data_IF_251455007953
#
_entry.id   IF_251455007953
#
_cell.length_a   1.000
_cell.length_b   1.000
_cell.length_c   1.000
_cell.angle_alpha   90.00
_cell.angle_beta   90.00
_cell.angle_gamma   90.00
#
_symmetry.space_group_name_H-M   'P 1'
#
loop_
_entity.id
_entity.type
_entity.pdbx_description
1 polymer ?
#
# COMPACT_ATOMS: atom_id res chain seq x y z
N UNK A 1 7.92 -8.73 10.42
CA UNK A 1 6.99 -9.18 9.95
C UNK A 1 6.14 -10.19 10.71
N UNK A 2 4.35 -9.99 10.25
CA UNK A 2 3.35 -10.31 11.12
C UNK A 2 2.19 -9.46 10.77
N UNK A 3 1.07 -9.86 10.80
CA UNK A 3 -0.17 -9.12 10.43
C UNK A 3 -0.67 -8.97 12.19
N UNK A 4 -0.77 -8.17 12.26
CA UNK A 4 -1.06 -7.21 13.79
C UNK A 4 -2.14 -6.66 13.83
N UNK A 5 -2.97 -6.16 15.05
CA UNK A 5 -3.77 -5.01 15.21
C UNK A 5 -3.62 -3.66 14.61
N UNK A 6 -4.87 -3.23 13.81
CA UNK A 6 -5.00 -2.03 12.68
C UNK A 6 -4.02 -2.49 11.16
N UNK A 7 -4.07 -3.67 10.98
CA UNK A 7 -3.77 -4.29 9.55
C UNK A 7 -4.77 -4.30 8.94
N UNK A 8 -4.47 -4.10 7.50
CA UNK A 8 -5.65 -4.90 6.85
C UNK A 8 -4.84 -5.66 5.90
N UNK A 9 -5.50 -6.68 5.19
CA UNK A 9 -4.96 -7.31 4.10
C UNK A 9 -5.84 -7.11 3.03
N UNK A 10 -5.60 -6.35 1.71
CA UNK A 10 -6.33 -5.72 1.01
C UNK A 10 -6.05 -6.82 -0.54
N UNK A 11 -7.04 -7.19 -0.99
CA UNK A 11 -6.74 -8.48 -2.18
C UNK A 11 -7.56 -8.07 -3.34
N UNK A 12 -7.09 -7.56 -4.29
CA UNK A 12 -7.94 -7.25 -5.71
C UNK A 12 -7.52 -8.54 -6.98
N UNK A 13 -8.76 -8.92 -7.02
CA UNK A 13 -8.84 -10.32 -8.58
C UNK A 13 -10.42 -10.15 -8.64
N UNK A 14 -10.70 -11.18 -9.30
CA UNK A 14 -11.96 -11.51 -10.04
C UNK A 14 -12.44 -13.03 -10.15
N UNK A 15 -13.62 -13.41 -10.23
CA UNK A 15 -14.04 -14.53 -9.94
C UNK A 15 -14.42 -15.16 -11.77
N UNK A 16 -14.39 -16.00 -12.47
CA UNK A 16 -14.57 -16.53 -13.46
C UNK A 16 -16.60 -16.65 -13.22
N UNK A 17 -17.03 -17.04 -14.65
CA UNK A 17 -18.26 -17.27 -15.00
C UNK A 17 -19.06 -18.52 -14.16
N UNK A 18 -18.09 -19.69 -13.87
CA UNK A 18 -18.10 -20.95 -14.02
C UNK A 18 -17.83 -21.10 -12.50
N UNK A 19 -17.52 -20.32 -11.84
CA UNK A 19 -16.51 -20.41 -10.64
C UNK A 19 -17.81 -21.35 -9.77
N UNK A 20 -17.16 -22.50 -8.78
CA UNK A 20 -17.86 -23.37 -8.06
C UNK A 20 -17.05 -22.64 -6.85
N UNK A 21 -15.99 -22.54 -6.37
CA UNK A 21 -15.15 -22.03 -5.02
C UNK A 21 -13.90 -21.43 -5.32
N UNK A 22 -13.56 -20.75 -4.63
CA UNK A 22 -12.33 -20.36 -4.23
C UNK A 22 -11.75 -20.17 -2.14
N UNK A 23 -10.62 -19.83 -1.76
CA UNK A 23 -10.24 -19.77 -0.40
C UNK A 23 -8.44 -18.65 -0.39
N UNK A 24 -9.08 -17.96 0.61
CA UNK A 24 -8.22 -17.52 1.09
C UNK A 24 -7.58 -17.76 2.55
N UNK A 25 -6.45 -18.20 2.51
CA UNK A 25 -5.91 -18.72 3.86
C UNK A 25 -5.02 -18.06 4.79
N UNK A 26 -5.13 -17.82 6.02
CA UNK A 26 -3.77 -16.68 6.79
C UNK A 26 -3.29 -18.04 7.24
N UNK A 27 -2.10 -18.30 6.96
CA UNK A 27 -1.49 -19.55 7.27
C UNK A 27 -0.47 -19.13 8.46
N UNK A 28 -0.61 -20.10 9.51
CA UNK A 28 0.84 -19.79 10.23
C UNK A 28 1.80 -20.41 10.42
N UNK A 29 2.39 -20.97 9.05
CA UNK A 29 3.48 -21.01 8.64
C UNK A 29 3.96 -21.17 6.67
N UNK A 30 4.66 -21.62 6.39
CA UNK A 30 5.16 -21.67 4.42
C UNK A 30 4.37 -22.99 4.03
N UNK A 31 4.35 -23.86 5.00
CA UNK A 31 3.79 -25.04 4.54
C UNK A 31 2.06 -25.05 4.43
N UNK A 32 1.96 -25.98 3.47
CA UNK A 32 0.20 -26.31 2.92
C UNK A 32 -0.11 -26.69 4.48
N UNK A 33 0.59 -28.07 5.30
CA UNK A 33 0.72 -28.52 6.59
C UNK A 33 0.03 -27.67 7.41
N UNK A 34 0.53 -26.19 7.82
CA UNK A 34 0.87 -25.33 8.34
C UNK A 34 -0.87 -24.71 9.20
N UNK A 35 -0.72 -24.74 10.45
CA UNK A 35 -2.49 -24.08 10.87
C UNK A 35 -2.79 -23.37 10.34
N UNK A 36 -4.02 -22.84 9.87
CA UNK A 36 -4.79 -22.01 9.12
C UNK A 36 -5.34 -21.07 10.31
N UNK A 37 -4.57 -19.79 10.26
CA UNK A 37 -5.45 -19.34 11.44
C UNK A 37 -6.90 -18.52 11.15
N UNK A 38 -7.50 -18.28 9.47
CA UNK A 38 -8.30 -17.59 9.01
C UNK A 38 -8.50 -18.45 7.82
N UNK A 39 -9.43 -19.68 7.46
CA UNK A 39 -10.21 -20.18 6.25
C UNK A 39 -11.28 -19.02 5.78
N UNK A 40 -10.98 -18.30 4.84
CA UNK A 40 -11.64 -17.96 4.44
C UNK A 40 -12.34 -18.61 2.72
N UNK A 41 -13.52 -18.91 2.89
CA UNK A 41 -14.10 -19.98 1.47
C UNK A 41 -15.39 -19.47 1.00
N UNK A 42 -15.21 -18.73 -0.33
CA UNK A 42 -16.83 -18.95 -0.79
C UNK A 42 -16.83 -19.62 -1.96
N UNK A 43 -18.14 -20.26 -1.37
CA UNK A 43 -19.13 -21.53 -2.32
C UNK A 43 -19.94 -20.91 -2.94
N UNK A 44 -20.17 -21.26 -4.28
CA UNK A 44 -21.38 -21.09 -5.22
C UNK A 44 -21.82 -22.47 -5.39
N UNK A 45 -22.19 -23.05 -4.58
CA UNK A 45 -23.36 -24.58 -4.89
C UNK A 45 -24.53 -24.29 -4.98
N UNK A 46 -25.04 -23.28 -5.00
CA UNK A 46 -26.76 -23.71 -4.93
C UNK A 46 -27.26 -22.93 -4.07
N UNK A 47 -26.64 -22.84 -2.83
CA UNK A 47 -26.71 -22.68 -1.38
C UNK A 47 -25.59 -21.71 -0.97
N UNK A 48 -25.44 -21.01 -1.61
CA UNK A 48 -24.26 -19.83 -1.94
C UNK A 48 -23.95 -18.84 -0.68
N UNK A 49 -22.74 -19.44 -0.24
CA UNK A 49 -22.38 -19.03 1.49
C UNK A 49 -20.83 -18.61 1.53
N UNK A 50 -20.64 -17.82 2.38
CA UNK A 50 -18.82 -17.71 2.72
C UNK A 50 -18.90 -18.89 4.49
N UNK A 51 -17.61 -19.41 4.19
CA UNK A 51 -17.61 -20.00 5.40
C UNK A 51 -16.17 -19.42 5.42
N UNK A 52 -16.15 -19.72 7.22
CA UNK A 52 -15.22 -19.34 7.93
C UNK A 52 -14.71 -20.67 8.84
N UNK A 53 -13.17 -20.90 9.20
CA UNK A 53 -13.02 -21.67 10.20
C UNK A 53 -11.42 -21.50 10.31
N UNK A 54 -11.21 -22.45 11.08
CA UNK A 54 -9.36 -22.22 11.67
C UNK A 54 -9.01 -23.87 11.86
N UNK A 55 -7.59 -24.38 11.35
CA UNK A 55 -7.56 -25.56 11.37
C UNK A 55 -6.14 -25.69 12.49
N UNK A 56 -5.90 -26.15 13.50
CA UNK A 56 -5.27 -26.41 14.31
C UNK A 56 -4.63 -27.78 14.07
N UNK A 57 -3.19 -28.18 14.81
CA UNK A 57 -2.87 -29.99 14.60
C UNK A 57 -3.28 -30.50 13.53
N UNK A 58 -3.70 -29.99 12.07
CA UNK A 58 -4.03 -31.00 10.86
C UNK A 58 -5.59 -31.07 10.60
N UNK A 59 -6.29 -30.40 12.40
CA UNK A 59 -7.69 -30.35 12.67
C UNK A 59 -8.59 -29.27 12.26
N UNK A 60 -10.18 -29.32 11.36
CA UNK A 60 -10.56 -28.28 11.03
C UNK A 60 -11.41 -27.72 12.60
N UNK A 61 -11.50 -26.55 12.97
CA UNK A 61 -12.62 -26.82 13.94
C UNK A 61 -14.21 -26.07 13.49
N UNK A 62 -15.02 -25.63 14.46
CA UNK A 62 -16.50 -25.51 14.08
C UNK A 62 -16.21 -24.39 13.19
N UNK A 63 -17.43 -24.13 12.14
CA UNK A 63 -17.46 -23.70 10.79
C UNK A 63 -18.41 -22.81 10.98
N UNK A 64 -18.46 -21.56 11.01
CA UNK A 64 -18.94 -20.18 10.94
C UNK A 64 -19.46 -19.97 9.58
N UNK A 65 -20.34 -18.91 9.24
CA UNK A 65 -21.10 -19.37 7.66
C UNK A 65 -22.37 -17.64 8.03
N UNK A 66 -22.17 -16.78 6.49
CA UNK A 66 -22.62 -15.97 6.33
C UNK A 66 -23.50 -16.47 5.18
N UNK A 67 -24.64 -16.37 4.87
CA UNK A 67 -25.44 -16.64 3.34
C UNK A 67 -24.97 -15.36 2.68
N UNK A 68 -25.37 -14.29 2.76
CA UNK A 68 -24.90 -13.21 1.78
C UNK A 68 -23.43 -13.12 0.97
N UNK A 69 -23.92 -13.28 0.25
CA UNK A 69 -22.64 -13.91 -0.79
C UNK A 69 -21.66 -12.58 -1.36
N UNK A 70 -21.23 -12.19 -0.88
CA UNK A 70 -20.42 -10.67 -1.33
C UNK A 70 -19.68 -10.80 -2.56
N UNK A 71 -19.71 -11.92 -3.46
CA UNK A 71 -18.58 -12.05 -4.92
C UNK A 71 -20.05 -12.46 -5.46
N UNK A 72 -19.84 -11.93 -6.80
CA UNK A 72 -21.12 -11.89 -7.99
C UNK A 72 -19.76 -12.87 -9.32
N UNK A 73 -20.52 -14.17 -9.70
CA UNK A 73 -20.03 -14.54 -11.01
C UNK A 73 -19.49 -13.50 -12.05
N UNK A 74 -18.29 -14.03 -12.11
CA UNK A 74 -17.70 -12.81 -13.58
C UNK A 74 -17.14 -11.58 -13.40
N UNK A 75 -17.13 -11.09 -12.02
CA UNK A 75 -16.99 -9.82 -11.32
C UNK A 75 -15.75 -9.80 -11.03
N UNK A 76 -15.12 -8.61 -11.00
CA UNK A 76 -13.78 -7.90 -10.15
C UNK A 76 -14.48 -7.85 -8.73
N UNK A 77 -14.21 -8.20 -7.90
CA UNK A 77 -14.02 -7.74 -6.11
C UNK A 77 -12.75 -7.21 -5.78
N UNK A 78 -13.04 -6.38 -4.95
CA UNK A 78 -11.89 -5.41 -3.60
C UNK A 78 -12.38 -6.81 -1.90
N UNK A 79 -11.41 -7.12 -1.80
CA UNK A 79 -11.41 -7.82 -0.18
C UNK A 79 -10.53 -7.17 0.92
N UNK A 80 -11.16 -6.55 1.87
CA UNK A 80 -10.59 -6.00 2.96
C UNK A 80 -10.68 -6.83 4.43
N UNK A 81 -9.78 -7.62 4.70
CA UNK A 81 -9.46 -8.60 5.91
C UNK A 81 -8.96 -7.49 6.88
N UNK A 82 -10.09 -6.83 7.82
CA UNK A 82 -9.10 -6.27 8.65
C UNK A 82 -8.99 -7.12 9.91
N UNK A 83 -7.51 -6.94 10.36
CA UNK A 83 -7.09 -7.44 11.53
C UNK A 83 -6.99 -6.90 12.76
N UNK A 84 -8.03 -6.95 13.63
CA UNK A 84 -8.41 -6.20 14.98
C UNK A 84 -7.76 -6.87 16.32
N UNK A 85 -7.96 -6.34 16.93
CA UNK A 85 -7.79 -7.11 18.15
C UNK A 85 -8.71 -8.18 19.01
N UNK A 86 -9.67 -8.07 18.44
CA UNK A 86 -10.58 -9.60 18.70
C UNK A 86 -10.92 -9.91 17.30
N UNK A 87 -10.82 -9.84 16.13
CA UNK A 87 -10.60 -11.00 15.45
C UNK A 87 -10.23 -10.39 14.12
N UNK A 88 -10.50 -11.45 12.51
CA UNK A 88 -10.57 -10.74 11.40
C UNK A 88 -12.08 -10.16 11.34
N UNK A 89 -12.28 -9.13 9.91
CA UNK A 89 -13.65 -8.01 10.40
C UNK A 89 -13.41 -7.71 8.66
N UNK A 90 -14.10 -8.58 8.21
CA UNK A 90 -14.67 -7.69 7.14
C UNK A 90 -16.20 -7.56 6.75
N UNK A 91 -16.91 -8.65 5.87
CA UNK A 91 -18.64 -8.57 6.23
C UNK A 91 -19.29 -9.53 7.57
N UNK A 92 -18.00 -10.48 8.17
CA UNK A 92 -18.21 -10.83 9.26
C UNK A 92 -17.48 -10.68 10.03
N UNK A 93 -17.92 -10.70 11.47
CA UNK A 93 -16.26 -10.99 12.34
C UNK A 93 -15.97 -12.39 12.93
N UNK A 94 -14.51 -12.43 12.51
CA UNK A 94 -14.36 -14.05 12.70
C UNK A 94 -13.74 -14.31 13.75
N UNK A 95 -14.07 -14.42 14.89
CA UNK A 95 -12.97 -14.00 16.39
C UNK A 95 -11.49 -15.13 16.17
N UNK A 96 -10.50 -14.64 16.72
CA UNK A 96 -8.94 -15.08 16.57
C UNK A 96 -9.72 -16.11 17.64
N UNK A 97 -8.88 -17.31 16.73
CA UNK A 97 -8.78 -18.43 17.31
C UNK A 97 -7.31 -19.33 17.19
N UNK A 98 -6.73 -18.45 16.46
CA UNK A 98 -5.37 -18.58 16.60
C UNK A 98 -4.70 -17.24 16.99
N UNK A 99 -3.54 -16.94 17.76
CA UNK A 99 -2.58 -15.63 17.82
C UNK A 99 -2.44 -15.22 16.69
N UNK A 100 -2.24 -13.55 16.05
CA UNK A 100 -2.75 -13.37 15.05
C UNK A 100 -0.96 -13.48 14.53
N UNK A 101 -0.32 -13.15 15.56
CA UNK A 101 1.36 -12.89 15.42
C UNK A 101 1.57 -14.39 15.17
N UNK A 102 1.18 -15.26 14.92
CA UNK A 102 1.94 -16.65 14.30
C UNK A 102 1.98 -16.57 12.92
N UNK A 103 0.75 -15.88 12.43
CA UNK A 103 0.39 -15.45 10.64
C UNK A 103 1.89 -15.34 10.00
N UNK A 104 2.07 -16.68 8.66
CA UNK A 104 3.27 -16.12 8.44
C UNK A 104 3.16 -15.66 6.73
N UNK A 105 2.17 -16.42 6.15
CA UNK A 105 1.70 -16.82 4.73
C UNK A 105 0.24 -16.61 4.45
N UNK A 106 0.16 -16.19 3.45
CA UNK A 106 -1.20 -15.79 2.75
C UNK A 106 -1.41 -17.15 1.70
N UNK A 107 -2.27 -17.75 1.63
CA UNK A 107 -2.37 -18.23 0.36
C UNK A 107 -4.12 -18.26 0.01
N UNK A 108 -4.08 -18.62 -1.64
CA UNK A 108 -5.08 -18.14 -2.24
C UNK A 108 -4.62 -19.42 -3.54
N UNK A 109 -6.25 -19.72 -3.59
CA UNK A 109 -6.82 -21.09 -4.59
C UNK A 109 -7.79 -21.56 -4.55
N UNK A 110 -7.81 -21.94 -5.87
CA UNK A 110 -9.46 -22.46 -6.58
C UNK A 110 -9.58 -21.48 -7.47
N UNK A 111 -11.08 -20.98 -8.19
CA UNK A 111 -11.46 -20.51 -9.10
C UNK A 111 -11.42 -18.91 -9.13
N UNK A 112 -10.21 -18.16 -8.93
CA UNK A 112 -10.05 -16.82 -8.73
C UNK A 112 -8.91 -16.26 -9.42
N UNK A 113 -8.77 -15.13 -9.86
CA UNK A 113 -7.51 -14.69 -10.33
C UNK A 113 -6.87 -13.19 -9.99
N UNK A 114 -6.07 -13.30 -9.06
CA UNK A 114 -5.58 -12.60 -7.83
C UNK A 114 -5.17 -11.51 -8.96
N UNK A 115 -5.11 -10.18 -8.99
CA UNK A 115 -4.38 -9.13 -9.57
C UNK A 115 -3.20 -8.30 -8.37
N UNK A 116 -3.94 -8.44 -7.18
CA UNK A 116 -2.66 -7.88 -5.94
C UNK A 116 -3.28 -7.85 -4.67
N UNK A 117 -2.21 -8.37 -3.65
CA UNK A 117 -2.40 -8.22 -2.36
C UNK A 117 -1.49 -7.55 -1.96
N UNK A 118 -2.05 -6.63 -1.11
CA UNK A 118 -1.14 -5.47 -0.16
C UNK A 118 -1.72 -5.66 1.17
N UNK A 119 -0.45 -5.67 1.85
CA UNK A 119 -0.50 -5.14 3.38
C UNK A 119 -0.66 -3.80 3.86
N UNK A 120 -1.90 -3.35 4.20
CA UNK A 120 -2.23 -2.09 4.82
C UNK A 120 -2.34 -1.63 5.90
N UNK A 121 -1.71 -0.74 6.67
CA UNK A 121 -1.40 -0.28 7.88
C UNK A 121 -2.83 1.35 8.26
N UNK A 122 -3.72 0.64 6.99
CA UNK A 122 -4.98 1.95 7.49
C UNK A 122 -6.63 0.88 7.83
N UNK A 123 -7.10 1.50 9.10
CA UNK A 123 -8.58 1.30 8.95
C UNK A 123 -9.77 1.26 7.65
N UNK A 124 -10.63 0.88 7.79
CA UNK A 124 -11.65 1.05 6.20
C UNK A 124 -12.14 2.55 6.03
N UNK A 125 -11.92 3.12 7.45
CA UNK A 125 -12.85 4.29 7.34
C UNK A 125 -11.21 5.25 6.78
N UNK A 126 -10.74 5.28 6.85
CA UNK A 126 -9.49 5.54 5.88
C UNK A 126 -9.81 5.69 4.32
N UNK A 127 -9.87 4.13 4.43
CA UNK A 127 -9.76 3.41 2.52
C UNK A 127 -11.01 4.00 2.04
N UNK A 128 -12.21 3.93 3.10
CA UNK A 128 -13.56 4.65 2.46
C UNK A 128 -13.53 6.21 2.22
N UNK A 129 -13.09 6.79 3.21
CA UNK A 129 -12.41 8.72 2.75
C UNK A 129 -11.38 8.95 1.58
N UNK A 130 -11.09 7.56 1.18
CA UNK A 130 -10.21 7.24 -0.50
C UNK A 130 -11.04 7.22 -1.02
N UNK A 131 -11.99 6.65 -1.04
CA UNK A 131 -13.03 6.44 -2.24
C UNK A 131 -14.41 6.93 -2.25
N UNK A 132 -13.64 8.17 -2.09
CA UNK A 132 -15.06 9.54 -2.35
C UNK A 132 -15.61 9.53 -3.64
N UNK A 133 -14.81 8.37 -4.72
CA UNK A 133 -15.82 8.31 -6.07
C UNK A 133 -15.87 6.73 -6.53
N UNK A 134 -16.01 5.87 -5.66
CA UNK A 134 -15.99 4.38 -5.60
C UNK A 134 -15.28 3.85 -6.85
N UNK A 135 -13.78 4.21 -6.62
CA UNK A 135 -12.82 3.69 -7.61
C UNK A 135 -11.95 2.62 -7.09
N UNK A 136 -11.75 1.59 -7.87
CA UNK A 136 -10.81 0.78 -7.60
C UNK A 136 -9.46 1.36 -6.85
N UNK A 137 -8.52 0.76 -5.61
CA UNK A 137 -7.83 1.41 -5.37
C UNK A 137 -7.12 0.66 -5.98
N UNK A 138 -5.98 1.79 -6.93
CA UNK A 138 -5.01 0.68 -8.04
C UNK A 138 -4.34 1.49 -7.91
N UNK A 139 -3.13 0.29 -6.50
CA UNK A 139 -1.98 0.90 -6.52
C UNK A 139 -0.76 1.14 -7.80
N UNK A 140 0.37 1.90 -8.04
CA UNK A 140 1.27 1.84 -9.05
C UNK A 140 2.35 0.99 -8.58
N UNK A 141 2.73 0.72 -9.62
CA UNK A 141 4.11 -0.40 -9.39
C UNK A 141 5.29 0.41 -9.23
N UNK A 142 5.92 0.04 -7.98
CA UNK A 142 7.23 0.85 -8.21
C UNK A 142 8.01 -0.24 -8.23
N UNK A 143 9.43 0.16 -9.16
CA UNK A 143 9.64 1.52 -9.57
C UNK A 143 9.06 2.30 -10.29
N UNK A 144 8.73 3.44 -10.41
CA UNK A 144 7.43 4.07 -11.15
C UNK A 144 8.39 5.46 -11.31
N UNK A 145 7.99 5.44 -12.60
CA UNK A 145 8.57 6.41 -13.73
C UNK A 145 7.90 6.87 -14.77
N UNK A 146 7.35 8.45 -15.08
CA UNK A 146 6.62 9.15 -15.75
C UNK A 146 7.62 10.56 -15.65
N UNK A 147 7.04 11.26 -17.54
CA UNK A 147 6.59 12.22 -17.41
C UNK A 147 6.36 12.99 -16.49
N UNK A 148 6.34 14.47 -16.58
CA UNK A 148 5.58 14.89 -15.64
C UNK A 148 5.04 16.12 -17.01
N UNK A 149 3.88 16.41 -17.45
CA UNK A 149 3.63 17.02 -18.32
C UNK A 149 3.94 18.54 -18.31
N UNK A 150 4.37 18.67 -19.11
CA UNK A 150 4.70 20.51 -19.66
C UNK A 150 6.16 20.87 -18.23
N UNK A 151 6.66 19.99 -17.63
CA UNK A 151 7.41 20.00 -16.68
C UNK A 151 7.23 20.86 -15.25
N UNK A 152 8.32 21.22 -14.69
CA UNK A 152 7.81 22.27 -13.59
C UNK A 152 8.44 23.62 -13.66
N UNK A 153 6.95 24.04 -13.44
CA UNK A 153 7.66 25.95 -13.30
C UNK A 153 6.76 26.37 -11.96
N UNK A 154 6.83 27.49 -12.12
CA UNK A 154 6.24 27.93 -10.30
C UNK A 154 4.73 27.76 -10.04
N UNK A 155 4.46 27.42 -8.88
CA UNK A 155 3.10 27.24 -8.57
C UNK A 155 2.69 25.43 -9.29
N UNK A 156 3.35 24.67 -9.82
CA UNK A 156 3.10 23.49 -10.48
C UNK A 156 3.50 22.99 -8.69
N UNK A 157 2.26 22.07 -8.66
CA UNK A 157 2.58 20.88 -7.35
C UNK A 157 2.08 19.27 -7.84
N UNK A 158 3.01 18.71 -7.87
CA UNK A 158 2.79 17.18 -7.68
C UNK A 158 2.36 16.97 -6.04
N UNK A 159 1.04 16.06 -6.42
CA UNK A 159 0.05 15.41 -5.05
C UNK A 159 0.69 14.27 -5.33
N UNK A 160 1.35 13.51 -4.53
CA UNK A 160 1.47 11.89 -4.32
C UNK A 160 1.04 11.24 -3.47
N UNK A 161 0.19 10.57 -3.57
CA UNK A 161 -0.80 9.35 -2.18
C UNK A 161 -0.44 8.32 -2.28
N UNK A 162 -0.33 7.85 -1.10
CA UNK A 162 0.36 6.46 -0.95
C UNK A 162 0.82 6.17 0.67
N UNK A 163 1.04 4.72 1.16
CA UNK A 163 1.36 4.05 2.22
C UNK A 163 2.69 3.50 2.28
N UNK A 164 3.17 3.70 3.32
CA UNK A 164 4.27 3.18 3.80
C UNK A 164 4.36 1.67 4.26
N UNK A 165 4.85 0.46 3.47
CA UNK A 165 4.54 -0.73 3.71
C UNK A 165 5.38 -1.36 5.47
N UNK A 166 4.77 -2.06 6.00
CA UNK A 166 5.35 -2.58 6.81
C UNK A 166 6.39 -3.24 6.57
N UNK A 167 7.59 -3.61 8.05
CA UNK A 167 9.49 -3.36 7.58
C UNK A 167 10.27 -2.68 6.45
N UNK A 168 9.73 -1.15 6.03
CA UNK A 168 10.39 -0.44 5.23
C UNK A 168 11.27 0.06 5.48
N UNK A 169 12.27 0.25 4.58
CA UNK A 169 13.84 0.56 5.35
C UNK A 169 14.00 1.93 4.89
N UNK A 170 13.40 2.13 3.47
CA UNK A 170 13.41 3.74 2.83
C UNK A 170 12.64 3.62 1.33
N UNK A 171 12.42 4.96 0.63
CA UNK A 171 11.88 5.14 0.17
C UNK A 171 12.84 6.19 -0.53
N UNK A 172 12.36 6.12 -2.56
CA UNK A 172 13.41 7.67 -2.60
C UNK A 172 11.88 8.30 -3.74
N UNK A 173 11.67 9.78 -3.61
CA UNK A 173 11.07 10.63 -4.58
C UNK A 173 11.68 11.34 -5.28
N UNK A 174 11.85 11.36 -6.30
CA UNK A 174 13.33 11.77 -7.18
C UNK A 174 12.21 12.56 -8.80
N UNK A 175 13.02 13.91 -8.51
CA UNK A 175 12.46 15.32 -9.54
C UNK A 175 13.91 15.07 -10.28
N UNK A 176 13.74 14.67 -11.87
CA UNK A 176 14.78 14.46 -12.59
C UNK A 176 14.81 15.26 -13.85
N UNK A 177 15.56 15.36 -14.25
CA UNK A 177 16.00 15.98 -15.61
C UNK A 177 16.36 14.83 -16.61
N UNK A 178 15.06 14.90 -17.53
CA UNK A 178 15.35 13.25 -18.19
C UNK A 178 16.71 13.42 -18.60
N UNK A 179 16.76 14.47 -19.51
CA UNK A 179 18.08 14.45 -21.08
C UNK A 179 19.26 13.78 -20.25
N UNK A 180 19.73 14.40 -19.40
CA UNK A 180 21.07 14.74 -18.12
C UNK A 180 20.73 13.44 -17.27
N UNK A 181 19.86 12.55 -16.80
CA UNK A 181 19.45 12.17 -15.65
C UNK A 181 19.90 12.33 -14.62
N UNK A 182 19.98 13.87 -14.52
CA UNK A 182 20.83 14.49 -13.16
C UNK A 182 18.99 14.37 -12.37
N UNK A 183 19.42 14.65 -10.89
CA UNK A 183 18.40 14.30 -9.86
C UNK A 183 18.50 15.91 -9.24
N UNK A 184 17.57 16.47 -10.26
CA UNK A 184 17.12 17.52 -9.16
C UNK A 184 16.50 18.06 -7.94
N UNK A 185 15.79 17.25 -7.30
CA UNK A 185 15.69 17.14 -6.23
C UNK A 185 15.36 15.40 -5.52
N UNK A 186 16.46 15.11 -4.88
CA UNK A 186 15.95 13.63 -4.41
C UNK A 186 15.30 13.81 -3.01
N UNK A 187 14.23 13.23 -2.80
CA UNK A 187 13.86 13.24 -0.75
C UNK A 187 13.92 11.71 -1.02
N UNK A 188 14.29 11.26 0.30
CA UNK A 188 14.66 10.30 0.92
C UNK A 188 14.05 9.43 2.25
N UNK A 189 12.69 9.40 2.89
CA UNK A 189 12.70 9.01 3.65
C UNK A 189 13.55 7.90 4.36
N UNK A 190 14.09 7.94 5.19
CA UNK A 190 14.74 6.71 6.03
C UNK A 190 13.88 6.41 6.72
N UNK A 191 13.20 5.29 6.55
CA UNK A 191 12.03 5.14 7.58
C UNK A 191 12.59 4.44 9.34
N UNK A 192 13.60 3.42 9.09
CA UNK A 192 14.10 2.49 10.10
C UNK A 192 14.71 3.80 10.84
N UNK A 193 15.75 4.86 10.33
CA UNK A 193 16.25 6.28 10.75
C UNK A 193 15.67 7.13 11.63
N UNK A 194 14.28 7.12 10.54
CA UNK A 194 13.23 8.04 11.56
C UNK A 194 13.59 9.32 11.15
N UNK A 195 14.54 9.43 9.52
CA UNK A 195 14.83 10.73 8.86
C UNK A 195 14.14 11.01 7.46
N UNK A 196 14.51 12.51 7.15
CA UNK A 196 14.42 12.45 5.38
C UNK A 196 15.67 13.12 5.41
N UNK A 197 15.86 12.41 4.27
CA UNK A 197 17.36 12.90 3.22
C UNK A 197 17.10 13.59 2.60
N UNK A 198 17.79 14.84 1.75
CA UNK A 198 17.09 15.49 1.14
C UNK A 198 18.32 15.52 0.21
N UNK A 199 18.42 15.65 -1.04
CA UNK A 199 19.86 15.95 -1.67
C UNK A 199 19.74 16.28 -3.37
N UNK A 200 20.20 16.94 -4.08
CA UNK A 200 20.44 16.54 -5.67
C UNK A 200 21.87 15.96 -6.13
N UNK A 201 21.65 14.94 -7.14
CA UNK A 201 22.76 14.48 -7.86
C UNK A 201 23.05 15.22 -9.27
N UNK A 202 24.47 15.71 -9.29
CA UNK A 202 24.24 15.96 -10.77
C UNK A 202 25.87 15.42 -11.32
N UNK A 203 26.22 15.36 -12.94
CA UNK A 203 26.84 15.07 -13.56
C UNK A 203 27.25 13.35 -12.60
N UNK A 204 26.48 12.48 -12.06
CA UNK A 204 26.55 11.18 -11.31
C UNK A 204 26.78 11.54 -9.82
N UNK A 205 27.79 12.65 -9.64
CA UNK A 205 28.07 13.02 -8.15
C UNK A 205 26.76 13.22 -6.83
N UNK A 206 26.68 13.27 -5.59
CA UNK A 206 25.27 13.22 -5.10
C UNK A 206 26.21 14.62 -4.11
N UNK A 207 25.46 15.86 -4.15
CA UNK A 207 25.53 16.90 -3.32
C UNK A 207 25.42 17.06 -1.83
N UNK A 208 25.46 17.70 -1.03
CA UNK A 208 25.47 17.92 0.55
C UNK A 208 24.26 17.59 0.92
N UNK A 209 23.75 16.64 1.91
CA UNK A 209 22.32 15.88 2.52
C UNK A 209 22.13 16.95 3.44
N UNK A 210 20.60 17.35 2.91
CA UNK A 210 19.99 17.90 4.23
C UNK A 210 19.60 17.59 4.60
N UNK A 211 19.34 17.20 5.92
CA UNK A 211 18.92 16.28 7.20
C UNK A 211 18.13 16.21 8.09
N UNK A 212 17.92 17.93 8.67
CA UNK A 212 17.28 18.83 9.69
C UNK A 212 16.00 18.73 9.35
N UNK A 213 15.36 17.88 10.14
CA UNK A 213 13.94 17.79 10.57
C UNK A 213 13.09 17.28 11.83
N UNK A 214 12.42 18.18 12.43
CA UNK A 214 11.57 17.53 14.08
C UNK A 214 11.04 16.54 14.33
N UNK A 215 10.74 16.00 12.87
CA UNK A 215 10.11 14.60 12.75
C UNK A 215 9.85 14.27 11.63
N UNK A 216 9.95 13.13 11.61
CA UNK A 216 9.63 11.94 10.04
C UNK A 216 7.86 11.85 9.99
N UNK A 217 7.31 12.43 9.13
CA UNK A 217 5.78 11.90 9.15
C UNK A 217 5.90 10.27 8.50
N UNK A 218 6.79 10.13 7.41
CA UNK A 218 6.65 8.56 7.30
C UNK A 218 7.13 7.36 8.21
N UNK A 219 5.96 6.65 8.51
CA UNK A 219 6.27 5.68 9.46
C UNK A 219 5.51 4.65 9.05
N UNK A 220 6.08 3.08 9.49
CA UNK A 220 5.35 2.07 8.82
C UNK A 220 3.91 1.77 9.05
N UNK A 221 3.31 1.84 8.15
CA UNK A 221 1.51 0.96 7.87
C UNK A 221 1.15 2.62 7.79
N UNK A 222 1.81 3.33 7.86
CA UNK A 222 0.83 5.06 7.87
C UNK A 222 0.82 5.52 5.78
N UNK A 223 -0.41 6.05 5.78
CA UNK A 223 -0.83 6.62 4.55
C UNK A 223 -0.09 8.17 5.01
N UNK A 224 -0.37 8.32 3.53
CA UNK A 224 0.49 10.33 3.70
C UNK A 224 -0.39 10.29 2.12
N UNK A 225 -0.52 11.64 2.92
CA UNK A 225 -0.94 12.60 1.18
C UNK A 225 0.48 13.95 1.44
N UNK A 226 1.10 13.58 0.03
CA UNK A 226 2.44 14.35 0.11
C UNK A 226 2.09 15.10 -1.04
N UNK A 227 2.70 16.54 -0.84
CA UNK A 227 2.53 17.89 -1.91
C UNK A 227 4.22 18.20 -2.30
N UNK A 228 4.46 18.12 -3.27
CA UNK A 228 5.94 18.79 -3.77
C UNK A 228 5.21 20.24 -4.55
N UNK A 229 5.50 21.33 -3.98
CA UNK A 229 5.01 22.56 -4.66
C UNK A 229 6.56 23.17 -5.62
N UNK A 230 6.38 23.67 -6.82
CA UNK A 230 7.63 23.86 -7.01
C UNK A 230 6.74 25.66 -6.86
N UNK A 231 8.00 26.87 -6.24
CA UNK A 231 8.47 28.03 -6.11
C UNK A 231 9.63 27.99 -6.86
N UNK A 232 9.42 29.33 -6.82
CA UNK A 232 10.93 30.39 -7.48
C UNK A 232 12.16 30.00 -7.43
N UNK A 233 12.04 29.72 -6.19
CA UNK A 233 13.49 29.82 -5.38
C UNK A 233 14.08 28.32 -4.98
N UNK A 234 12.46 27.52 -4.47
CA UNK A 234 12.58 26.27 -3.48
C UNK A 234 11.50 25.74 -3.66
N UNK A 235 11.48 24.11 -3.67
CA UNK A 235 10.07 23.33 -3.33
C UNK A 235 10.07 23.26 -2.35
N UNK A 236 8.79 23.68 -2.15
CA UNK A 236 7.90 23.19 -0.32
C UNK A 236 7.09 22.23 -0.57
N UNK A 237 7.72 21.58 0.79
CA UNK A 237 6.84 19.78 0.71
C UNK A 237 6.05 20.19 1.82
N UNK A 238 4.76 19.60 1.30
CA UNK A 238 4.06 19.60 2.45
C UNK A 238 3.70 18.02 2.55
N UNK A 239 3.04 17.41 3.99
CA UNK A 239 2.78 16.48 4.23
C UNK A 239 1.29 16.24 5.09
N UNK A 240 0.29 15.20 4.60
CA UNK A 240 -0.54 15.26 5.55
C UNK A 240 -1.40 16.40 5.72
N UNK A 241 -1.16 17.73 4.98
CA UNK A 241 -1.26 18.93 5.00
C UNK A 241 -0.61 20.01 5.92
N UNK A 242 0.55 19.51 6.21
CA UNK A 242 1.25 20.27 7.48
C UNK A 242 2.46 20.43 6.58
N UNK A 243 3.34 21.48 6.21
CA UNK A 243 4.62 22.02 6.21
C UNK A 243 5.52 21.27 6.36
N UNK A 244 7.00 20.74 5.75
CA UNK A 244 7.83 19.72 6.17
C UNK A 244 8.69 20.33 6.40
N UNK A 245 9.35 20.87 5.18
CA UNK A 245 10.59 21.45 4.75
C UNK A 245 10.53 22.26 3.60
N UNK A 246 11.30 23.47 3.54
CA UNK A 246 11.65 24.27 2.31
C UNK A 246 12.94 22.73 1.20
N UNK A 247 13.25 23.34 0.56
CA UNK A 247 14.47 22.55 -0.15
C UNK A 247 14.94 23.40 -1.08
N UNK A 248 15.38 24.50 -1.32
CA UNK A 248 15.98 25.72 -2.39
C UNK A 248 16.70 24.64 -3.63
N UNK A 249 16.67 25.20 -4.80
CA UNK A 249 16.83 25.14 -5.81
C UNK A 249 18.39 25.23 -6.04
N UNK A 250 18.42 23.90 -6.52
CA UNK A 250 20.66 23.78 -6.82
C UNK A 250 20.54 23.63 -7.93
N UNK A 251 19.57 23.37 -9.30
CA UNK A 251 19.63 22.72 -10.48
C UNK A 251 18.16 24.11 -10.97
N UNK A 252 18.53 24.40 -12.03
CA UNK A 252 17.48 24.97 -12.98
C UNK A 252 15.90 23.76 -12.48
N UNK A 253 14.95 25.00 -11.97
CA UNK A 253 13.32 23.90 -11.94
C UNK A 253 13.13 23.53 -13.49
N UNK A 254 13.23 24.37 -14.31
CA UNK A 254 12.89 24.33 -15.49
C UNK A 254 13.22 23.63 -16.41
N UNK A 255 13.99 22.54 -15.89
CA UNK A 255 14.53 21.19 -16.93
C UNK A 255 14.38 20.11 -16.43
N UNK A 256 13.17 19.90 -15.18
CA UNK A 256 12.81 19.12 -14.57
C UNK A 256 11.53 18.59 -15.41
N UNK A 257 11.43 17.78 -16.18
CA UNK A 257 10.21 16.68 -16.55
C UNK A 257 9.83 15.53 -16.13
N UNK A 258 10.75 15.01 -15.49
CA UNK A 258 10.91 13.68 -15.24
C UNK A 258 10.25 13.24 -13.51
N UNK A 259 9.03 12.54 -13.06
CA UNK A 259 8.98 11.85 -11.74
C UNK A 259 9.36 10.52 -11.37
N UNK A 260 10.56 10.12 -10.49
CA UNK A 260 10.66 8.51 -10.55
C UNK A 260 10.79 8.38 -8.89
N UNK A 261 9.62 7.10 -8.42
CA UNK A 261 9.88 6.70 -7.11
C UNK A 261 10.29 5.64 -7.25
N UNK A 262 11.00 5.64 -5.96
CA UNK A 262 11.49 3.93 -5.71
C UNK A 262 12.03 3.45 -4.31
N UNK A 263 11.73 2.39 -3.75
CA UNK A 263 12.17 1.29 -2.80
C UNK A 263 10.83 1.23 -2.06
N UNK A 264 10.63 0.82 -0.96
CA UNK A 264 9.56 0.48 -0.21
C UNK A 264 8.32 1.44 0.07
N UNK A 265 7.49 1.81 -0.95
CA UNK A 265 6.27 2.37 -0.94
C UNK A 265 5.20 1.95 -1.82
N UNK A 266 4.50 2.19 -1.49
CA UNK A 266 3.08 1.84 -2.08
C UNK A 266 2.38 2.85 -2.73
N UNK A 267 1.97 3.52 -3.88
CA UNK A 267 1.41 4.55 -4.18
C UNK A 267 0.30 4.46 -5.04
N UNK A 268 -0.62 5.24 -4.67
CA UNK A 268 -2.15 4.98 -4.53
C UNK A 268 -3.12 5.96 -5.76
N UNK A 269 -2.62 7.67 -5.83
CA UNK A 269 -2.58 8.31 -6.67
C UNK A 269 -1.52 9.15 -7.02
N UNK A 270 -1.52 9.51 -8.43
CA UNK A 270 -0.30 10.41 -8.69
C UNK A 270 -1.07 11.78 -9.04
N UNK A 271 -1.01 12.95 -9.02
CA UNK A 271 -1.36 14.46 -9.95
C UNK A 271 -0.70 15.51 -10.16
N UNK A 272 -0.51 15.92 -11.33
CA UNK A 272 0.72 16.95 -11.48
C UNK A 272 -0.18 18.62 -11.47
#
# INVERSE_FOLDING_TARGET
>A
GGLRDGVSVYIQGSVPKDITRFLINLLCGESDSSDIALHFNPRFDGRDKVVFNSRQGGSWGSEEKIRSMPFSKGKAFELVIMITSKGFQEFFMFPHRIPVEQIRAIQVSGDVSVQSINIIGVSPQCLLHLNHQHQPLLFKAVPYSCMIPGGMYPKRTIIIRGMVPYGSNRMGFNLVVSRSRDIAFHMNPRVKERVVVRNNREGGKWGKEDRELSLSPFMEGQYFDMSIRCGNQRFKVFVNGQHLFDFFHRVSFSEIDKLEIEGDVQISYIHF
#
